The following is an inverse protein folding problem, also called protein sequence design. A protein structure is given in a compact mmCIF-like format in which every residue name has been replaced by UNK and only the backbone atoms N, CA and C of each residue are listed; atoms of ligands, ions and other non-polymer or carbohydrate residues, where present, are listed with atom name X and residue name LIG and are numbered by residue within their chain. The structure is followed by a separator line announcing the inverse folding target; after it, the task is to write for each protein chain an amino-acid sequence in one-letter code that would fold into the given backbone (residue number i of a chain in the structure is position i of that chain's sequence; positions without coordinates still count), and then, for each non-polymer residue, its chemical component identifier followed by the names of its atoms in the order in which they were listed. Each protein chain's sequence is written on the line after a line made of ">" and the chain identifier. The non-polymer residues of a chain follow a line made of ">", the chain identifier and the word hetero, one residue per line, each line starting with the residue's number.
data_IF_805470635711
#
_entry.id   IF_805470635711
#
_cell.length_a   1.000
_cell.length_b   1.000
_cell.length_c   1.000
_cell.angle_alpha   90.00
_cell.angle_beta   90.00
_cell.angle_gamma   90.00
#
_symmetry.space_group_name_H-M   'P 1'
#
loop_
_entity.id
_entity.type
_entity.pdbx_description
1 polymer ?
#
# COMPACT_ATOMS: atom_id res chain seq x y z
N UNK A 1 30.81 -17.14 -5.13
CA UNK A 1 29.89 -18.01 -5.43
C UNK A 1 29.47 -16.84 -6.53
N UNK A 2 28.82 -17.33 -7.34
CA UNK A 2 28.39 -16.24 -9.13
C UNK A 2 27.13 -16.34 -8.35
N UNK A 3 26.65 -14.82 -8.52
CA UNK A 3 25.23 -14.45 -8.12
C UNK A 3 24.17 -14.98 -8.88
N UNK A 4 22.89 -15.86 -8.41
CA UNK A 4 22.14 -16.42 -9.12
C UNK A 4 21.52 -15.36 -10.77
N UNK A 5 21.75 -15.70 -11.53
CA UNK A 5 21.50 -14.86 -13.03
C UNK A 5 19.44 -14.19 -12.32
N UNK A 6 19.73 -13.07 -12.54
CA UNK A 6 18.46 -12.22 -12.30
C UNK A 6 17.35 -12.88 -13.57
N UNK A 7 16.68 -13.29 -13.14
CA UNK A 7 15.69 -13.66 -13.93
C UNK A 7 14.74 -13.03 -14.13
N UNK A 8 14.23 -12.11 -15.36
CA UNK A 8 13.29 -10.84 -15.62
C UNK A 8 12.12 -11.62 -15.05
N UNK A 9 11.52 -10.43 -14.33
CA UNK A 9 10.19 -10.37 -13.73
C UNK A 9 9.32 -10.84 -14.51
N UNK A 10 8.75 -11.77 -14.87
CA UNK A 10 7.46 -12.33 -15.39
C UNK A 10 6.27 -11.63 -14.79
N UNK A 11 5.62 -10.59 -15.39
CA UNK A 11 4.30 -9.57 -14.47
C UNK A 11 3.09 -10.57 -14.94
N UNK A 12 3.30 -10.77 -16.14
CA UNK A 12 1.74 -11.64 -16.34
C UNK A 12 1.47 -12.67 -15.69
N UNK A 13 2.51 -13.63 -15.17
CA UNK A 13 2.24 -14.38 -13.94
C UNK A 13 2.45 -14.07 -12.86
N UNK A 14 2.78 -13.24 -12.28
CA UNK A 14 2.41 -12.38 -10.87
C UNK A 14 0.92 -12.04 -11.15
N UNK A 15 0.46 -11.23 -11.90
CA UNK A 15 -0.29 -10.80 -12.07
C UNK A 15 -1.57 -11.86 -12.13
N UNK A 16 -1.72 -12.94 -12.78
CA UNK A 16 -2.48 -14.35 -12.61
C UNK A 16 -1.98 -14.76 -11.48
N UNK A 17 -1.30 -14.73 -10.44
CA UNK A 17 -0.94 -15.47 -9.21
C UNK A 17 -1.88 -15.07 -7.87
N UNK A 18 -1.41 -13.34 -7.78
CA UNK A 18 -1.84 -12.61 -6.88
C UNK A 18 -2.21 -11.17 -6.96
N UNK A 19 -2.63 -10.38 -8.53
CA UNK A 19 -3.04 -9.42 -8.24
C UNK A 19 -4.38 -9.39 -8.55
N UNK A 20 -4.88 -10.52 -9.35
CA UNK A 20 -6.00 -10.89 -10.34
C UNK A 20 -6.58 -11.75 -8.73
N UNK A 21 -6.22 -12.50 -7.39
CA UNK A 21 -7.02 -12.58 -6.59
C UNK A 21 -8.31 -11.67 -6.17
N UNK A 22 -9.34 -12.01 -5.72
CA UNK A 22 -10.51 -11.21 -5.40
C UNK A 22 -10.01 -10.43 -3.76
N UNK A 23 -9.32 -11.51 -3.14
CA UNK A 23 -8.56 -10.55 -2.21
C UNK A 23 -7.70 -9.48 -1.97
N UNK A 24 -6.41 -9.28 -3.35
CA UNK A 24 -5.57 -8.32 -3.42
C UNK A 24 -6.66 -7.08 -3.95
N UNK A 25 -7.59 -7.25 -5.22
CA UNK A 25 -8.47 -6.57 -5.55
C UNK A 25 -9.27 -5.50 -4.39
N UNK A 26 -10.16 -6.30 -3.31
CA UNK A 26 -10.79 -5.59 -2.13
C UNK A 26 -9.49 -4.72 -1.56
N UNK A 27 -8.56 -5.50 -1.17
CA UNK A 27 -7.38 -4.99 -0.49
C UNK A 27 -6.76 -3.40 -0.86
N UNK A 28 -7.01 -3.48 -2.62
CA UNK A 28 -6.46 -2.53 -3.45
C UNK A 28 -7.53 -1.13 -3.19
N UNK A 29 -8.89 -1.57 -3.41
CA UNK A 29 -10.11 -0.85 -3.50
C UNK A 29 -9.77 0.01 -2.26
N UNK A 30 -9.85 -0.80 -1.00
CA UNK A 30 -9.95 -0.17 0.69
C UNK A 30 -8.98 0.59 0.77
N UNK A 31 -7.51 0.32 0.80
CA UNK A 31 -6.08 1.25 0.58
C UNK A 31 -6.81 2.72 -0.33
N UNK A 32 -7.03 2.25 -1.67
CA UNK A 32 -7.93 3.63 -2.54
C UNK A 32 -8.85 3.99 -1.81
N UNK A 33 -9.94 3.94 -1.01
CA UNK A 33 -11.23 4.61 -0.25
C UNK A 33 -9.93 5.55 0.99
N UNK A 34 -9.10 4.44 1.68
CA UNK A 34 -8.60 5.27 2.84
C UNK A 34 -7.61 6.50 2.20
N UNK A 35 -7.40 6.53 0.90
CA UNK A 35 -6.60 7.47 0.02
C UNK A 35 -7.18 8.59 -0.13
N UNK A 36 -8.77 8.59 -0.72
CA UNK A 36 -9.33 9.33 -0.80
C UNK A 36 -9.84 9.78 0.44
N UNK A 37 -10.29 9.26 1.64
CA UNK A 37 -10.76 9.72 2.87
C UNK A 37 -9.87 11.31 3.68
N UNK A 38 -8.37 10.35 3.62
CA UNK A 38 -7.40 11.23 3.96
C UNK A 38 -7.01 12.73 2.82
N UNK A 39 -7.00 12.36 1.91
CA UNK A 39 -6.96 13.75 0.54
C UNK A 39 -8.58 15.24 0.55
N UNK A 40 -9.68 14.08 1.44
CA UNK A 40 -10.36 14.92 1.63
C UNK A 40 -10.50 15.50 3.14
N UNK A 41 -9.76 14.97 4.00
CA UNK A 41 -9.45 15.58 5.23
C UNK A 41 -8.39 16.31 5.35
N UNK A 42 -7.14 16.32 4.55
CA UNK A 42 -5.77 17.17 4.54
C UNK A 42 -5.69 18.21 3.44
N UNK A 43 -6.27 17.64 2.62
CA UNK A 43 -5.92 17.86 0.94
C UNK A 43 -4.79 17.31 0.13
N UNK A 44 -5.22 16.78 -1.16
CA UNK A 44 -3.65 16.72 -2.07
C UNK A 44 -2.07 17.35 -1.73
N UNK A 45 -1.87 17.92 -1.41
CA UNK A 45 -0.92 18.97 -1.24
C UNK A 45 -0.03 17.89 0.28
N UNK A 46 -0.84 18.41 1.49
CA UNK A 46 -0.46 17.87 2.68
C UNK A 46 0.04 16.07 2.12
N UNK A 47 -0.56 15.43 1.69
CA UNK A 47 -0.29 14.56 0.87
C UNK A 47 0.56 14.02 0.07
N UNK A 48 1.51 14.72 -0.14
CA UNK A 48 2.78 15.18 -0.99
C UNK A 48 3.63 14.34 -0.24
N UNK A 49 4.51 13.35 -0.96
CA UNK A 49 5.41 13.11 -0.42
C UNK A 49 4.67 12.06 0.99
N UNK A 50 3.93 11.51 1.46
CA UNK A 50 3.23 11.00 2.53
C UNK A 50 2.31 9.46 1.74
N UNK A 51 2.94 8.53 2.63
CA UNK A 51 1.82 7.38 2.87
C UNK A 51 0.39 7.41 3.42
N UNK A 52 -0.91 6.92 2.93
CA UNK A 52 -1.50 6.66 4.24
C UNK A 52 -0.48 5.15 4.65
N UNK A 53 -0.76 5.59 5.78
CA UNK A 53 -0.90 3.66 7.44
C UNK A 53 -2.23 3.64 7.74
N UNK A 54 -2.23 2.69 8.08
CA UNK A 54 -2.91 1.96 8.62
C UNK A 54 -3.04 1.28 10.14
N UNK A 55 -2.56 2.04 11.55
CA UNK A 55 -2.32 1.56 12.56
C UNK A 55 -2.47 0.10 12.91
N UNK A 56 -3.96 -0.48 12.48
CA UNK A 56 -4.08 -1.68 12.82
C UNK A 56 -3.40 -2.86 11.69
N UNK A 57 -2.62 -2.28 10.74
CA UNK A 57 -2.41 -2.96 9.86
C UNK A 57 -3.13 -4.05 8.91
N UNK A 58 -4.61 -3.72 9.22
CA UNK A 58 -5.59 -4.05 8.22
C UNK A 58 -6.38 -2.90 7.04
N UNK A 59 -6.81 -3.23 6.57
CA UNK A 59 -6.88 -2.37 4.98
C UNK A 59 -8.24 -2.19 4.82
N UNK A 60 -9.13 -3.27 5.78
CA UNK A 60 -10.34 -3.00 5.68
C UNK A 60 -10.72 -2.10 6.60
N UNK A 61 -10.34 -1.20 7.67
CA UNK A 61 -10.15 -0.18 8.64
C UNK A 61 -9.70 1.19 8.26
N UNK A 62 -11.15 1.79 7.36
CA UNK A 62 -10.71 2.78 6.91
C UNK A 62 -11.02 3.87 7.59
N UNK A 63 -11.57 3.81 9.07
CA UNK A 63 -12.09 4.59 10.00
C UNK A 63 -10.60 6.00 9.74
N UNK A 64 -10.97 7.13 9.89
CA UNK A 64 -10.21 8.50 10.11
C UNK A 64 -9.33 8.22 11.39
N UNK A 65 -9.77 7.62 12.61
CA UNK A 65 -8.97 7.47 13.60
C UNK A 65 -7.64 6.85 13.04
N UNK A 66 -8.04 5.41 12.65
CA UNK A 66 -7.30 4.43 12.42
C UNK A 66 -6.27 4.57 10.81
N UNK A 67 -6.34 5.76 10.35
CA UNK A 67 -5.62 6.15 9.07
C UNK A 67 -4.50 7.44 9.71
N UNK A 68 -3.59 7.40 9.83
CA UNK A 68 -2.23 8.22 9.47
C UNK A 68 -1.34 8.95 8.55
N UNK A 69 -0.55 9.93 8.23
CA UNK A 69 -0.27 10.31 7.47
C UNK A 69 1.35 10.20 7.76
N UNK A 70 2.07 9.18 7.07
CA UNK A 70 3.84 9.35 7.84
C UNK A 70 4.59 9.53 6.26
N UNK A 71 5.22 9.84 6.82
CA UNK A 71 6.49 9.77 5.41
C UNK A 71 6.58 8.46 4.75
N UNK A 72 6.60 8.29 3.31
CA UNK A 72 6.89 7.11 2.53
C UNK A 72 8.13 6.42 3.35
N UNK A 73 9.34 6.92 3.83
CA UNK A 73 10.34 6.03 4.09
C UNK A 73 9.87 5.38 5.73
N UNK A 74 9.30 5.95 6.45
CA UNK A 74 8.72 5.21 7.42
C UNK A 74 7.90 4.39 7.26
N UNK A 75 6.95 4.46 6.27
CA UNK A 75 5.81 3.73 5.92
C UNK A 75 6.58 2.27 5.48
N UNK A 76 7.40 2.08 4.47
CA UNK A 76 8.50 1.54 3.73
C UNK A 76 9.05 0.70 4.48
N UNK A 77 9.47 1.78 5.56
CA UNK A 77 10.87 0.84 6.99
C UNK A 77 10.05 -0.40 7.83
N UNK A 78 8.84 0.07 7.79
CA UNK A 78 8.18 -0.64 8.99
C UNK A 78 7.81 -2.04 8.37
N UNK A 79 7.91 -2.91 6.93
CA UNK A 79 7.93 -3.66 6.50
C UNK A 79 9.16 -4.72 6.60
N UNK A 80 10.12 -4.42 7.71
CA UNK A 80 11.48 -4.99 7.56
C UNK A 80 11.89 -5.59 8.74
N UNK A 81 10.55 -6.07 9.33
CA UNK A 81 10.90 -6.68 10.46
C UNK A 81 10.15 -8.50 10.19
#
# INVERSE_FOLDING_TARGET
>A
MPSPSKKKRNYRREYLQFHSKPKQIRRRTDRGTARRVMEAAVGKAAMKGKDVHHKDFDTSNNKRSNLALQSIHKNRSNNRK
#
